data_IF_993941531093
#
_entry.id   IF_993941531093
#
_cell.length_a   1.000
_cell.length_b   1.000
_cell.length_c   1.000
_cell.angle_alpha   90.00
_cell.angle_beta   90.00
_cell.angle_gamma   90.00
#
_symmetry.space_group_name_H-M   'P 1'
#
loop_
_entity.id
_entity.type
_entity.pdbx_description
1 polymer ?
#
# COMPACT_ATOMS: atom_id res chain seq x y z
N UNK A 1 -19.41 -3.16 -4.45
CA UNK A 1 -18.04 -2.84 -4.68
C UNK A 1 -17.38 -2.96 -3.53
N UNK A 2 -16.31 -3.89 -4.16
CA UNK A 2 -14.53 -4.15 -3.30
C UNK A 2 -13.62 -4.41 -4.58
N UNK A 3 -13.45 -4.03 -5.08
CA UNK A 3 -12.47 -4.53 -6.00
C UNK A 3 -11.92 -3.51 -6.72
N UNK A 4 -11.83 -2.18 -6.35
CA UNK A 4 -11.01 -0.88 -6.54
C UNK A 4 -9.54 -1.22 -5.64
N UNK A 5 -8.21 -0.62 -6.50
CA UNK A 5 -7.32 0.01 -5.45
C UNK A 5 -7.37 1.51 -6.54
N UNK A 6 -7.42 1.99 -4.85
CA UNK A 6 -7.14 3.69 -5.66
C UNK A 6 -6.12 4.33 -5.45
N UNK A 7 -5.94 4.91 -6.48
CA UNK A 7 -4.52 5.77 -7.22
C UNK A 7 -4.34 6.65 -6.93
N UNK A 8 -3.47 7.21 -6.07
CA UNK A 8 -3.03 8.88 -6.03
C UNK A 8 -1.92 9.33 -6.14
N UNK A 9 -1.16 10.53 -6.82
CA UNK A 9 -0.35 11.02 -7.07
C UNK A 9 1.55 10.21 -6.08
N UNK A 10 1.01 10.06 -5.11
CA UNK A 10 2.29 9.44 -4.47
C UNK A 10 2.15 7.86 -3.47
N UNK A 11 0.85 7.35 -3.68
CA UNK A 11 0.81 6.29 -2.96
C UNK A 11 -0.66 5.33 -3.77
N UNK A 12 -0.81 4.22 -3.57
CA UNK A 12 -2.06 3.24 -3.75
C UNK A 12 -2.64 3.13 -2.34
N UNK A 13 -4.08 2.79 -2.14
CA UNK A 13 -4.87 2.64 -1.16
C UNK A 13 -5.70 1.51 -1.70
N UNK A 14 -5.16 0.14 -1.29
CA UNK A 14 -5.82 -1.12 -1.46
C UNK A 14 -7.10 -1.36 -0.54
N UNK A 15 -7.98 -0.40 -1.52
CA UNK A 15 -9.93 -1.02 -0.64
C UNK A 15 -10.17 -1.97 -0.35
N UNK A 16 -9.99 -3.33 -1.09
CA UNK A 16 -10.12 -4.57 -0.92
C UNK A 16 -9.49 -5.10 0.21
N UNK A 17 -8.70 -4.96 0.60
CA UNK A 17 -7.58 -5.36 2.25
C UNK A 17 -8.59 -4.53 3.61
N UNK A 18 -9.17 -3.78 3.25
CA UNK A 18 -9.78 -3.01 4.33
C UNK A 18 -10.91 -4.10 4.71
N UNK A 19 -11.09 -4.35 6.37
CA UNK A 19 -11.89 -4.43 7.23
C UNK A 19 -11.19 -6.52 7.23
N UNK A 20 -10.39 -6.67 6.41
CA UNK A 20 -9.61 -7.69 6.66
C UNK A 20 -8.90 -7.85 8.46
N UNK A 21 -8.97 -9.08 8.22
CA UNK A 21 -8.07 -9.19 9.72
C UNK A 21 -6.76 -10.27 9.82
N UNK A 22 -5.51 -9.58 10.18
CA UNK A 22 -4.89 -10.61 10.35
C UNK A 22 -5.27 -12.04 11.17
N UNK A 23 -5.24 -12.98 10.88
CA UNK A 23 -6.14 -14.54 11.28
C UNK A 23 -4.21 -15.42 11.48
N UNK A 24 -3.42 -15.16 11.13
CA UNK A 24 -2.65 -16.07 11.08
C UNK A 24 -0.96 -15.66 10.82
N UNK A 25 0.13 -15.57 11.46
CA UNK A 25 1.35 -15.10 11.36
C UNK A 25 2.34 -16.06 11.52
N UNK A 26 3.18 -16.11 9.90
CA UNK A 26 4.16 -16.92 10.03
C UNK A 26 5.76 -16.63 9.81
N UNK A 27 6.56 -16.75 11.26
CA UNK A 27 7.85 -16.32 11.45
C UNK A 27 9.06 -16.97 10.38
N UNK A 28 9.62 -16.18 9.45
CA UNK A 28 10.20 -17.08 8.54
C UNK A 28 11.75 -16.33 8.86
N UNK A 29 12.77 -17.09 8.58
CA UNK A 29 14.34 -16.97 9.26
C UNK A 29 14.64 -14.68 8.66
N UNK A 30 14.08 -14.26 7.75
CA UNK A 30 14.61 -13.51 7.46
C UNK A 30 13.12 -12.05 7.17
N UNK A 31 11.87 -12.84 7.21
CA UNK A 31 10.94 -12.00 6.91
C UNK A 31 9.84 -12.44 8.02
N UNK A 32 8.70 -11.62 8.01
CA UNK A 32 7.45 -12.03 8.79
C UNK A 32 6.36 -11.88 8.06
N UNK A 33 5.51 -13.45 7.75
CA UNK A 33 4.05 -12.97 6.61
C UNK A 33 2.90 -13.33 7.81
N UNK A 34 2.13 -11.62 7.84
CA UNK A 34 0.55 -11.96 8.05
C UNK A 34 -0.34 -11.94 6.88
N UNK A 35 -1.00 -13.28 7.71
CA UNK A 35 -2.11 -14.18 6.44
C UNK A 35 -3.57 -12.94 6.97
N UNK A 36 -4.26 -12.98 6.14
CA UNK A 36 -5.29 -12.01 6.29
C UNK A 36 -6.51 -13.06 6.31
N UNK A 37 -8.25 -12.95 7.05
CA UNK A 37 -9.02 -13.77 6.17
C UNK A 37 -9.32 -13.69 5.47
N UNK A 38 -8.99 -12.57 4.45
CA UNK A 38 -9.26 -12.17 3.29
C UNK A 38 -8.06 -13.01 2.66
N UNK A 39 -7.70 -13.22 0.74
CA UNK A 39 -6.92 -13.70 0.30
C UNK A 39 -5.58 -12.74 0.54
N UNK A 40 -5.67 -11.56 1.30
CA UNK A 40 -4.12 -11.06 1.18
C UNK A 40 -3.23 -11.80 2.41
N UNK A 41 -1.97 -11.26 2.20
CA UNK A 41 -1.41 -11.59 2.77
C UNK A 41 0.16 -10.33 2.61
N UNK A 42 0.79 -9.91 3.59
CA UNK A 42 1.35 -8.71 3.84
C UNK A 42 3.15 -9.29 4.33
N UNK A 43 4.33 -9.29 3.55
CA UNK A 43 5.04 -9.96 3.98
C UNK A 43 6.12 -8.47 4.53
N UNK A 44 6.90 -8.56 5.42
CA UNK A 44 7.76 -7.56 5.74
C UNK A 44 8.81 -8.11 6.41
N UNK A 45 10.50 -8.16 6.13
CA UNK A 45 11.67 -7.82 7.09
C UNK A 45 11.49 -7.67 8.13
N UNK A 46 12.19 -8.04 8.90
CA UNK A 46 12.31 -7.73 10.97
C UNK A 46 12.01 -6.23 10.79
N UNK A 47 12.88 -5.31 10.39
CA UNK A 47 13.33 -3.95 10.53
C UNK A 47 12.06 -3.10 9.97
N UNK A 48 10.80 -3.69 9.81
CA UNK A 48 9.63 -3.15 9.51
C UNK A 48 9.41 -2.62 10.72
N UNK A 49 8.66 -1.66 11.30
CA UNK A 49 8.20 -0.99 12.19
C UNK A 49 6.74 -0.85 12.77
N UNK A 50 6.15 -0.89 14.14
CA UNK A 50 5.47 -0.97 14.74
C UNK A 50 5.17 0.14 15.60
N UNK A 51 4.01 0.89 15.41
CA UNK A 51 3.30 2.43 16.35
C UNK A 51 2.23 1.95 16.70
N UNK A 52 2.17 2.72 17.95
CA UNK A 52 0.60 3.08 18.08
C UNK A 52 0.26 3.98 18.12
N UNK A 53 -0.56 5.00 17.83
CA UNK A 53 -1.42 6.15 17.33
C UNK A 53 -0.31 7.18 16.66
N UNK A 54 0.28 6.43 16.26
CA UNK A 54 1.85 8.32 15.34
C UNK A 54 2.48 7.10 14.10
N UNK A 55 2.27 7.96 13.50
CA UNK A 55 3.18 7.75 11.93
C UNK A 55 4.18 8.85 12.08
N UNK A 56 4.46 9.30 12.97
CA UNK A 56 5.79 10.08 13.20
C UNK A 56 7.00 9.20 12.91
N UNK A 57 8.33 9.82 12.31
CA UNK A 57 9.18 8.96 11.96
C UNK A 57 9.96 8.77 13.46
N UNK A 58 10.32 9.41 14.31
CA UNK A 58 10.87 9.95 15.08
C UNK A 58 10.01 9.52 16.33
N UNK A 59 9.23 8.94 15.96
CA UNK A 59 8.34 9.03 17.67
C UNK A 59 9.10 8.06 18.29
N UNK A 60 9.08 7.89 19.49
CA UNK A 60 9.47 7.24 20.59
C UNK A 60 8.69 6.39 20.91
N UNK A 61 7.70 5.63 20.34
CA UNK A 61 7.02 4.58 20.58
C UNK A 61 6.65 3.67 18.80
N UNK A 62 7.95 4.33 18.33
CA UNK A 62 8.11 3.31 16.97
C UNK A 62 9.41 2.52 17.01
N UNK A 63 9.19 1.14 16.62
CA UNK A 63 9.89 0.33 17.45
C UNK A 63 9.85 -1.05 16.29
N UNK A 64 11.27 -1.41 15.59
CA UNK A 64 11.44 -2.43 14.58
C UNK A 64 10.59 -3.61 15.28
N UNK A 65 10.12 -4.58 14.06
CA UNK A 65 9.18 -5.78 14.70
C UNK A 65 10.27 -6.74 15.14
N UNK A 66 11.57 -6.89 15.17
CA UNK A 66 12.53 -7.26 16.19
C UNK A 66 12.91 -7.05 17.55
N UNK A 67 12.50 -5.93 17.62
CA UNK A 67 11.89 -5.58 19.59
C UNK A 67 11.22 -5.83 20.06
N UNK A 68 10.12 -6.33 19.67
CA UNK A 68 9.01 -6.61 20.18
C UNK A 68 8.94 -8.42 20.44
N UNK A 69 8.22 -9.32 21.53
CA UNK A 69 8.41 -10.31 21.35
C UNK A 69 7.29 -10.81 19.96
N UNK A 70 7.31 -12.30 19.61
CA UNK A 70 6.71 -12.39 19.01
C UNK A 70 5.31 -12.45 18.89
N UNK A 71 4.79 -12.93 19.88
CA UNK A 71 3.22 -12.86 20.98
C UNK A 71 2.89 -11.33 21.03
N UNK A 72 3.49 -10.34 21.27
CA UNK A 72 3.09 -8.95 20.97
C UNK A 72 2.64 -8.75 19.85
N UNK A 73 3.81 -8.76 18.80
CA UNK A 73 3.44 -8.26 17.51
C UNK A 73 2.36 -8.85 17.09
N UNK A 74 1.96 -10.65 17.34
CA UNK A 74 1.10 -10.57 16.92
C UNK A 74 -0.75 -10.62 17.59
N UNK A 75 -0.48 -10.37 18.37
CA UNK A 75 -1.56 -9.14 19.18
C UNK A 75 -2.00 -7.80 18.85
N UNK A 76 -0.77 -7.24 18.73
CA UNK A 76 -0.51 -5.79 17.84
C UNK A 76 -1.51 -5.84 16.48
N UNK A 77 -0.98 -6.88 15.56
CA UNK A 77 -1.47 -6.78 14.19
C UNK A 77 -3.19 -7.74 14.17
N UNK A 78 -3.28 -8.41 15.42
CA UNK A 78 -4.76 -9.23 15.32
C UNK A 78 -5.67 -8.43 14.97
N UNK A 79 -5.87 -7.04 14.31
CA UNK A 79 -6.87 -6.53 14.31
C UNK A 79 -7.43 -6.16 12.72
N UNK A 80 -9.04 -5.72 12.17
CA UNK A 80 -8.53 -5.56 11.40
C UNK A 80 -8.33 -4.22 10.78
N UNK A 81 -7.96 -4.34 9.04
CA UNK A 81 -6.99 -3.61 8.52
C UNK A 81 -8.39 -2.56 8.51
N UNK A 82 -7.46 -1.09 8.86
CA UNK A 82 -8.22 0.38 8.69
C UNK A 82 -7.65 1.23 7.58
N UNK A 83 -6.42 0.97 7.49
CA UNK A 83 -5.68 2.31 6.43
C UNK A 83 -4.61 1.17 5.71
N UNK A 84 -4.64 0.76 4.33
CA UNK A 84 -3.81 -0.21 3.63
C UNK A 84 -3.47 1.00 2.46
N UNK A 85 -2.08 1.22 2.88
CA UNK A 85 -1.41 2.38 2.21
C UNK A 85 0.04 1.63 1.59
N UNK A 86 0.49 2.04 0.24
CA UNK A 86 1.51 1.35 -0.51
C UNK A 86 1.93 2.50 -1.41
N UNK A 87 3.00 3.43 -0.72
CA UNK A 87 3.77 4.34 -1.45
C UNK A 87 4.55 4.10 -3.15
N UNK A 88 4.56 4.80 -3.84
CA UNK A 88 5.26 4.52 -4.26
C UNK A 88 6.85 4.92 -4.74
N UNK A 89 6.98 5.30 -3.72
CA UNK A 89 8.50 5.18 -2.89
C UNK A 89 9.05 4.24 -2.45
N UNK A 90 8.09 2.98 -2.35
CA UNK A 90 8.29 1.97 -2.04
C UNK A 90 8.06 1.95 -0.36
N UNK A 91 7.68 2.92 0.48
CA UNK A 91 7.18 2.84 1.85
C UNK A 91 6.11 2.32 2.30
N UNK A 92 5.64 1.30 3.15
CA UNK A 92 4.36 1.35 3.15
C UNK A 92 3.86 1.63 4.96
N UNK A 93 2.46 1.60 4.73
CA UNK A 93 1.87 2.23 5.65
C UNK A 93 0.03 1.17 6.05
N UNK A 94 0.34 0.49 6.67
CA UNK A 94 -0.91 -0.34 7.22
C UNK A 94 -1.59 -0.38 8.62
N UNK A 95 -2.24 0.48 8.50
CA UNK A 95 -3.20 0.69 10.34
C UNK A 95 -3.96 -0.40 10.51
N UNK A 96 -3.96 -0.67 11.67
CA UNK A 96 -5.34 -1.52 12.53
C UNK A 96 -6.11 -0.95 13.18
N UNK A 97 -7.52 -1.82 13.10
CA UNK A 97 -8.34 -0.78 13.96
C UNK A 97 -7.88 -0.80 15.37
N UNK A 98 -6.98 -1.14 16.18
CA UNK A 98 -6.45 -1.13 17.25
C UNK A 98 -5.86 -0.29 17.87
N UNK A 99 -5.61 0.71 16.59
CA UNK A 99 -4.62 1.98 16.68
C UNK A 99 -3.09 1.73 16.54
N UNK A 100 -2.86 0.64 16.38
CA UNK A 100 -1.37 -0.39 15.91
C UNK A 100 -1.33 0.31 14.40
N UNK A 101 0.08 0.44 14.08
CA UNK A 101 0.35 0.90 12.56
C UNK A 101 1.60 -0.14 12.34
N UNK A 102 1.45 -0.91 11.23
CA UNK A 102 2.66 -1.43 10.58
C UNK A 102 3.32 0.03 9.65
N UNK A 103 4.46 -0.34 9.25
CA UNK A 103 5.21 0.83 8.96
C UNK A 103 6.67 0.31 8.22
N UNK A 104 7.08 0.37 6.52
CA UNK A 104 8.21 0.44 6.25
C UNK A 104 8.23 1.70 5.42
N UNK A 105 9.60 1.92 6.01
CA UNK A 105 10.37 3.75 5.55
C UNK A 105 10.92 2.87 4.23
N UNK A 106 11.34 4.08 3.11
CA UNK A 106 12.04 3.99 1.81
C UNK A 106 13.32 4.36 2.33
N UNK A 107 13.54 4.66 3.45
CA UNK A 107 15.38 4.66 4.03
C UNK A 107 15.97 3.67 3.72
N UNK A 108 17.52 4.09 3.91
CA UNK A 108 18.82 2.98 4.63
C UNK A 108 18.27 2.59 6.28
N UNK A 109 18.74 1.65 6.67
CA UNK A 109 18.52 0.22 5.46
C UNK A 109 17.47 -0.49 5.19
N UNK A 110 17.42 -0.50 3.83
CA UNK A 110 15.91 -0.79 2.93
C UNK A 110 15.67 -2.47 3.71
N UNK A 111 14.34 -2.36 4.05
CA UNK A 111 13.50 -3.63 5.00
C UNK A 111 12.73 -4.24 3.57
N UNK A 112 12.97 -5.19 3.30
CA UNK A 112 12.11 -5.80 2.20
C UNK A 112 10.62 -5.76 2.26
N UNK A 113 9.47 -5.67 1.83
CA UNK A 113 8.25 -5.20 1.78
C UNK A 113 7.61 -5.65 0.75
N UNK A 114 6.66 -6.33 0.93
CA UNK A 114 5.31 -7.24 -0.08
C UNK A 114 4.13 -7.17 0.11
N UNK A 115 3.24 -6.87 -0.62
CA UNK A 115 1.75 -7.30 -0.55
C UNK A 115 1.44 -8.56 -1.74
N UNK A 116 1.06 -9.44 -1.14
CA UNK A 116 0.54 -10.89 -1.90
C UNK A 116 -1.32 -10.49 -1.97
N UNK A 117 -1.86 -11.18 -3.03
CA UNK A 117 -2.93 -11.67 -3.01
C UNK A 117 -3.10 -12.98 -3.42
N UNK A 118 -3.61 -13.77 -2.76
CA UNK A 118 -3.45 -15.07 -3.02
C UNK A 118 -1.77 -15.40 -2.92
N UNK A 119 -1.14 -16.09 -3.91
CA UNK A 119 0.10 -16.13 -4.46
C UNK A 119 0.84 -15.59 -5.22
N UNK A 120 -0.14 -14.12 -5.69
CA UNK A 120 0.70 -13.09 -6.18
C UNK A 120 1.03 -11.87 -6.16
N UNK A 121 2.10 -11.68 -5.98
CA UNK A 121 2.47 -10.21 -5.67
C UNK A 121 1.48 -9.44 -6.64
N UNK A 122 1.32 -8.33 -5.90
CA UNK A 122 0.06 -7.42 -6.38
C UNK A 122 1.16 -5.79 -6.21
N UNK A 123 2.27 -5.80 -4.84
CA UNK A 123 2.79 -4.68 -4.80
C UNK A 123 4.34 -5.23 -4.44
N UNK A 124 5.03 -4.72 -4.32
CA UNK A 124 6.68 -4.84 -3.98
C UNK A 124 7.16 -3.30 -3.68
N UNK A 125 8.27 -2.92 -3.08
CA UNK A 125 8.97 -2.02 -2.56
C UNK A 125 8.99 -1.35 -4.23
N UNK A 126 9.32 -1.43 -5.15
CA UNK A 126 9.09 -1.12 -6.75
C UNK A 126 7.97 -0.63 -7.33
N UNK A 127 6.92 -0.51 -6.66
CA UNK A 127 5.49 -0.31 -7.10
C UNK A 127 4.47 -1.54 -7.17
N UNK A 128 3.16 -1.04 -7.79
CA UNK A 128 2.24 -2.14 -8.09
C UNK A 128 2.41 -2.75 -9.72
N UNK A 129 2.27 -4.33 -8.84
CA UNK A 129 2.51 -5.52 -9.85
C UNK A 129 1.29 -5.81 -10.90
N UNK A 130 1.35 -6.03 -11.73
CA UNK A 130 0.26 -6.03 -12.98
C UNK A 130 -1.66 -6.99 -11.57
N UNK A 131 -2.38 -6.12 -12.04
CA UNK A 131 -3.98 -5.96 -10.93
C UNK A 131 -4.94 -6.85 -11.98
N UNK A 132 -4.50 -7.95 -12.71
CA UNK A 132 -6.04 -8.66 -13.19
C UNK A 132 -7.27 -8.78 -12.71
N UNK A 133 -6.96 -8.90 -11.23
CA UNK A 133 -8.17 -8.95 -10.12
C UNK A 133 -8.73 -7.41 -9.43
N UNK A 134 -7.82 -6.55 -9.76
CA UNK A 134 -8.47 -5.22 -9.64
C UNK A 134 -8.55 -3.98 -10.39
N UNK A 135 -9.53 -3.46 -10.40
CA UNK A 135 -9.39 -1.74 -11.45
C UNK A 135 -8.52 -1.47 -10.43
N UNK A 136 -7.51 -0.12 -11.26
CA UNK A 136 -6.36 0.75 -10.48
C UNK A 136 -7.63 2.17 -10.82
N UNK A 137 -7.92 2.66 -9.83
CA UNK A 137 -8.34 3.67 -10.34
C UNK A 137 -7.90 5.32 -9.86
N UNK A 138 -7.29 6.04 -10.78
CA UNK A 138 -6.84 7.34 -10.47
C UNK A 138 -7.96 8.16 -9.64
N UNK A 139 -7.63 8.79 -8.31
CA UNK A 139 -8.40 9.71 -7.44
C UNK A 139 -7.78 10.96 -7.09
N UNK A 140 -8.79 12.25 -7.46
CA UNK A 140 -8.21 13.71 -7.18
C UNK A 140 -7.84 13.63 -5.64
N UNK A 141 -6.65 14.13 -5.75
CA UNK A 141 -6.43 14.11 -3.69
C UNK A 141 -7.13 15.63 -2.91
N UNK A 142 -7.95 15.93 -3.92
CA UNK A 142 -8.92 17.30 -3.36
C UNK A 142 -10.29 17.04 -2.67
N UNK A 143 -10.56 16.52 -3.93
CA UNK A 143 -11.94 16.12 -3.59
C UNK A 143 -12.50 14.40 -3.43
N UNK A 144 -11.02 13.58 -3.18
CA UNK A 144 -11.38 12.63 -3.29
C UNK A 144 -12.14 11.60 -4.40
N UNK A 145 -12.23 12.16 -5.68
CA UNK A 145 -13.19 11.97 -6.53
C UNK A 145 -12.50 10.73 -7.67
N UNK A 146 -13.25 10.01 -8.13
CA UNK A 146 -12.48 8.96 -8.79
C UNK A 146 -11.77 10.44 -10.38
N UNK A 147 -10.86 10.57 -10.95
CA UNK A 147 -10.56 11.09 -12.04
C UNK A 147 -11.21 9.61 -12.79
N UNK A 148 -12.57 9.71 -14.18
CA UNK A 148 -12.72 9.55 -14.93
C UNK A 148 -12.43 10.68 -15.75
N UNK A 149 -11.25 10.00 -16.66
CA UNK A 149 -10.50 11.16 -17.71
C UNK A 149 -11.18 12.36 -17.77
N UNK A 150 -10.74 13.24 -18.23
CA UNK A 150 -11.54 14.31 -18.82
C UNK A 150 -11.94 14.04 -20.26
N UNK A 151 -13.29 14.40 -20.57
CA UNK A 151 -13.93 14.10 -21.66
C UNK A 151 -12.63 14.78 -22.48
N UNK A 152 -11.63 14.33 -23.30
CA UNK A 152 -10.92 15.33 -23.69
C UNK A 152 -12.09 15.76 -24.97
N UNK A 153 -11.55 17.50 -25.18
CA UNK A 153 -12.25 18.28 -26.26
C UNK A 153 -12.01 17.74 -27.59
N UNK A 154 -13.45 17.11 -28.43
CA UNK A 154 -12.52 16.53 -29.55
C UNK A 154 -11.76 17.56 -30.30
N UNK A 155 -11.02 16.55 -30.77
CA UNK A 155 -10.15 17.62 -31.49
C UNK A 155 -10.83 18.61 -32.57
N UNK A 156 -10.19 19.97 -32.42
CA UNK A 156 -11.31 21.12 -33.01
C UNK A 156 -11.16 21.27 -34.24
N UNK A 157 -12.54 20.98 -35.27
CA UNK A 157 -12.51 20.88 -36.72
C UNK A 157 -11.73 21.77 -37.82
N UNK A 158 -10.83 22.44 -36.81
CA UNK A 158 -9.84 23.46 -37.39
C UNK A 158 -8.41 23.66 -37.61
N UNK A 159 -8.05 22.46 -37.09
CA UNK A 159 -6.60 22.34 -36.75
C UNK A 159 -6.42 21.40 -38.31
N UNK A 160 -5.61 21.94 -38.92
CA UNK A 160 -4.84 22.01 -40.64
C UNK A 160 -3.68 21.16 -39.61
N UNK A 161 -3.50 19.76 -40.42
CA UNK A 161 -2.69 18.50 -40.05
C UNK A 161 -0.95 18.89 -40.15
N UNK A 162 -0.65 20.08 -40.33
CA UNK A 162 0.32 20.61 -40.74
C UNK A 162 1.37 21.50 -39.67
N UNK A 163 0.93 21.01 -38.59
CA UNK A 163 1.77 21.28 -37.14
C UNK A 163 3.07 20.65 -37.15
N UNK A 164 4.46 20.74 -37.85
CA UNK A 164 5.73 20.52 -37.92
C UNK A 164 5.80 20.37 -36.26
N UNK A 165 6.34 19.18 -35.94
CA UNK A 165 6.97 18.56 -34.86
C UNK A 165 7.90 19.68 -34.74
N UNK A 166 8.08 20.71 -33.68
CA UNK A 166 8.94 21.40 -32.66
C UNK A 166 9.97 20.35 -31.62
N UNK A 167 10.01 19.38 -32.48
CA UNK A 167 11.21 18.55 -31.59
C UNK A 167 12.73 18.07 -32.61
N UNK A 168 12.96 18.70 -33.25
CA UNK A 168 13.86 18.12 -34.12
C UNK A 168 15.77 18.82 -32.91
#
# INVERSE_FOLDING_TARGET
MRSEIKEYEDRWVVQPMRGGRVVRTRWLPDQVEFETDTQFRIVVGYGAELAHGSIAEDSPGRHAIGHWSRDEVERMVAAPVVSPVFFKSGSLRVGFRNGWMLLVSHRHPEVSAALFFQDRPIWTRSGLRGSMEFTVVAVDPWSGRRIDAPPWPTRPSNIDGNSEDING
#
